data_IF_794841962016
#
_entry.id   IF_794841962016
#
_cell.length_a   1.000
_cell.length_b   1.000
_cell.length_c   1.000
_cell.angle_alpha   90.00
_cell.angle_beta   90.00
_cell.angle_gamma   90.00
#
_symmetry.space_group_name_H-M   'P 1'
#
loop_
_entity.id
_entity.type
_entity.pdbx_description
1 polymer ?
#
# COMPACT_ATOMS: atom_id res chain seq x y z
N UNK A 1 13.90 -1.88 -3.72
CA UNK A 1 15.46 -1.70 -4.82
C UNK A 1 15.34 -0.31 -4.90
N UNK A 2 16.48 0.13 -4.92
CA UNK A 2 16.79 1.53 -5.17
C UNK A 2 18.00 1.63 -6.62
N UNK A 3 17.97 1.13 -6.96
CA UNK A 3 18.56 0.89 -8.03
C UNK A 3 17.33 0.73 -9.93
N UNK A 4 16.40 0.33 -9.13
CA UNK A 4 15.34 0.30 -10.46
C UNK A 4 15.10 1.61 -10.33
N UNK A 5 14.10 1.35 -11.48
CA UNK A 5 13.56 3.05 -12.26
C UNK A 5 12.16 2.71 -12.48
N UNK A 6 11.35 1.20 -11.96
CA UNK A 6 9.88 0.88 -12.50
C UNK A 6 9.00 2.11 -11.48
N UNK A 7 8.18 2.35 -11.65
CA UNK A 7 6.97 2.69 -10.92
C UNK A 7 7.08 1.52 -9.53
N UNK A 8 6.86 2.72 -8.75
CA UNK A 8 6.80 1.75 -7.09
C UNK A 8 4.93 1.75 -6.48
N UNK A 9 4.81 0.81 -6.28
CA UNK A 9 3.44 0.22 -5.57
C UNK A 9 3.39 -0.22 -4.22
N UNK A 10 2.95 0.54 -3.57
CA UNK A 10 2.96 0.33 -1.92
C UNK A 10 1.61 0.24 -1.23
N UNK A 11 1.49 -1.14 -1.17
CA UNK A 11 0.34 -1.49 -0.43
C UNK A 11 0.40 -1.85 0.88
N UNK A 12 -0.33 -1.18 1.76
CA UNK A 12 -0.37 -1.21 3.47
C UNK A 12 -1.48 -1.44 3.78
N UNK A 13 -1.55 -2.61 4.85
CA UNK A 13 -2.91 -2.59 5.56
C UNK A 13 -2.46 -2.21 7.50
N UNK A 14 -3.95 -1.36 7.86
CA UNK A 14 -3.68 -1.27 8.96
C UNK A 14 -2.01 -0.35 9.45
N UNK A 15 -1.58 -1.28 10.57
CA UNK A 15 -0.51 -0.54 10.77
C UNK A 15 0.72 -0.91 10.27
N UNK A 16 0.73 -1.49 8.87
CA UNK A 16 1.71 -1.76 7.88
C UNK A 16 2.47 -1.09 6.96
N UNK A 17 2.37 0.66 8.02
CA UNK A 17 2.55 1.50 7.02
C UNK A 17 3.94 2.48 8.08
N UNK A 18 4.24 1.70 8.82
CA UNK A 18 5.58 2.22 9.46
C UNK A 18 7.01 2.01 8.38
N UNK A 19 6.87 0.44 7.74
CA UNK A 19 7.74 0.29 6.78
C UNK A 19 8.32 1.03 5.47
N UNK A 20 6.86 1.23 5.40
CA UNK A 20 6.54 2.10 3.82
C UNK A 20 7.26 3.84 4.38
N UNK A 21 6.55 3.88 5.09
CA UNK A 21 7.07 5.83 5.59
C UNK A 21 8.20 5.70 5.49
N UNK A 22 9.07 4.71 6.07
CA UNK A 22 10.70 4.85 6.68
C UNK A 22 10.98 4.92 4.85
N UNK A 23 10.56 3.77 4.10
CA UNK A 23 11.08 3.76 2.61
C UNK A 23 10.84 4.98 2.02
N UNK A 24 9.68 6.20 2.15
CA UNK A 24 9.04 6.90 1.46
C UNK A 24 10.20 7.88 1.62
N UNK A 25 10.12 8.27 3.17
CA UNK A 25 11.35 9.13 3.52
C UNK A 25 13.04 9.28 2.96
N UNK A 26 13.44 7.69 2.76
CA UNK A 26 14.98 7.53 2.35
C UNK A 26 14.91 8.05 1.48
N UNK A 27 13.56 7.84 0.36
CA UNK A 27 13.82 8.00 -1.54
C UNK A 27 13.67 9.58 -1.06
N UNK A 28 12.79 10.62 -0.75
CA UNK A 28 13.14 11.51 -0.31
C UNK A 28 14.43 11.82 0.37
N UNK A 29 15.23 11.76 0.93
CA UNK A 29 16.94 12.05 1.43
C UNK A 29 17.47 11.85 0.16
N UNK A 30 17.27 10.77 -0.23
CA UNK A 30 17.93 10.54 -1.98
C UNK A 30 17.98 11.15 -3.01
N UNK A 31 16.70 11.74 -3.18
CA UNK A 31 16.31 12.58 -3.92
C UNK A 31 15.72 11.67 -5.36
N UNK A 32 15.43 10.25 -4.72
CA UNK A 32 15.12 9.25 -5.84
C UNK A 32 13.42 9.52 -6.57
N UNK A 33 13.52 9.63 -7.82
CA UNK A 33 12.41 10.06 -8.49
C UNK A 33 11.30 9.08 -9.45
N UNK A 34 11.31 8.09 -8.71
CA UNK A 34 10.14 6.93 -9.14
C UNK A 34 9.01 7.28 -8.48
N UNK A 35 7.91 7.32 -10.28
CA UNK A 35 6.49 7.54 -9.33
C UNK A 35 6.50 6.37 -8.57
N UNK A 36 5.41 6.73 -7.64
CA UNK A 36 4.74 6.07 -6.08
C UNK A 36 3.38 6.34 -6.10
N UNK A 37 3.10 5.06 -6.21
CA UNK A 37 1.54 5.03 -5.76
C UNK A 37 1.50 4.31 -4.37
N UNK A 38 0.49 4.94 -3.56
CA UNK A 38 0.45 4.69 -2.31
C UNK A 38 -1.06 4.02 -1.89
N UNK A 39 -1.30 2.41 -1.85
CA UNK A 39 -2.39 2.09 -1.55
C UNK A 39 -2.61 1.86 -0.06
N UNK A 40 -3.35 2.18 0.52
CA UNK A 40 -3.31 1.97 1.68
C UNK A 40 -4.52 1.64 2.51
N UNK A 41 -4.76 0.42 3.13
CA UNK A 41 -6.14 -0.55 3.12
C UNK A 41 -6.61 0.22 5.00
N UNK A 42 -7.19 0.47 5.47
CA UNK A 42 -8.49 0.07 6.58
C UNK A 42 -9.41 -0.03 6.93
N UNK A 43 -9.82 -0.89 7.86
CA UNK A 43 -11.38 -1.02 8.22
C UNK A 43 -12.47 0.32 8.11
N UNK A 44 -11.83 1.49 9.13
CA UNK A 44 -12.28 2.48 9.10
C UNK A 44 -11.38 3.92 8.68
N UNK A 45 -11.84 4.93 8.47
CA UNK A 45 -10.92 5.70 8.31
C UNK A 45 -9.96 6.45 9.23
N UNK A 46 -10.37 6.01 10.47
CA UNK A 46 -9.67 6.47 11.33
C UNK A 46 -8.78 5.33 11.84
N UNK A 47 -8.68 4.36 11.17
CA UNK A 47 -7.12 3.10 10.79
C UNK A 47 -6.20 3.94 10.26
N UNK A 48 -6.38 4.81 9.51
CA UNK A 48 -5.63 5.51 8.55
C UNK A 48 -4.80 6.81 8.86
N UNK A 49 -3.60 6.50 10.51
CA UNK A 49 -3.32 6.83 11.72
C UNK A 49 -2.49 8.33 11.01
N UNK A 50 -1.73 8.07 10.09
CA UNK A 50 -0.47 8.57 9.47
C UNK A 50 -1.25 9.90 7.93
N UNK A 51 -2.63 9.57 8.39
CA UNK A 51 -3.63 10.34 7.02
C UNK A 51 -3.03 11.39 6.67
N UNK A 52 -2.86 12.76 7.34
CA UNK A 52 -2.39 13.91 6.86
C UNK A 52 -0.47 14.07 6.39
N UNK A 53 0.21 12.97 7.00
CA UNK A 53 1.42 12.97 6.22
C UNK A 53 1.10 12.81 5.09
N UNK A 54 0.71 11.76 4.53
CA UNK A 54 0.22 10.91 3.03
C UNK A 54 0.02 12.11 2.29
N UNK A 55 -0.62 12.92 2.78
CA UNK A 55 -1.57 14.63 1.96
C UNK A 55 -0.55 15.01 2.06
N UNK A 56 0.72 15.32 3.13
CA UNK A 56 1.81 16.44 2.26
C UNK A 56 2.15 15.94 1.45
N UNK A 57 2.42 14.47 1.19
CA UNK A 57 3.66 13.43 0.35
C UNK A 57 3.17 14.18 -1.17
N UNK A 58 1.55 14.37 -0.96
CA UNK A 58 0.94 14.72 -2.40
C UNK A 58 1.49 15.95 -2.76
N UNK A 59 2.00 16.71 -2.51
CA UNK A 59 2.54 18.49 -2.37
C UNK A 59 3.42 18.09 -2.45
N UNK A 60 4.70 17.42 -2.05
CA UNK A 60 5.91 17.94 -1.85
C UNK A 60 6.23 16.39 -2.85
N UNK A 61 6.35 15.56 -2.72
CA UNK A 61 6.92 14.26 -3.96
C UNK A 61 6.61 14.28 -5.60
N UNK A 62 7.32 14.49 -6.69
CA UNK A 62 6.67 14.20 -7.86
C UNK A 62 5.89 13.17 -8.04
N UNK A 63 4.83 13.29 -8.98
CA UNK A 63 4.55 11.77 -9.05
C UNK A 63 4.00 11.02 -8.14
N UNK A 64 3.58 11.24 -7.20
CA UNK A 64 3.40 10.79 -5.68
C UNK A 64 1.73 10.29 -6.05
N UNK A 65 0.97 9.37 -6.11
CA UNK A 65 -0.32 9.03 -5.84
C UNK A 65 -1.02 8.39 -4.40
N UNK A 66 -1.62 8.47 -3.91
CA UNK A 66 -2.26 8.08 -2.25
C UNK A 66 -4.08 8.37 -3.02
N UNK A 67 -4.15 6.56 -2.39
CA UNK A 67 -5.11 5.59 -2.44
C UNK A 67 -5.72 5.29 -1.35
N UNK A 68 -6.43 5.85 -0.27
CA UNK A 68 -6.89 5.04 0.53
C UNK A 68 -8.07 4.39 0.74
N UNK A 69 -7.88 3.50 0.67
CA UNK A 69 -9.48 2.26 0.93
C UNK A 69 -9.36 1.66 2.07
N UNK A 70 -11.40 2.10 2.03
CA UNK A 70 -11.63 1.90 3.53
C UNK A 70 -12.49 0.36 3.26
N UNK A 71 -12.76 -0.51 4.03
CA UNK A 71 -13.07 -2.09 3.85
C UNK A 71 -14.56 -2.19 4.83
N UNK A 72 -14.53 -1.02 5.71
CA UNK A 72 -16.11 -1.41 6.53
C UNK A 72 -16.45 0.28 6.77
N UNK A 73 -16.19 0.83 6.06
CA UNK A 73 -16.60 2.39 6.52
C UNK A 73 -18.41 2.31 6.86
N UNK A 74 -18.80 3.14 8.31
CA UNK A 74 -19.87 3.53 8.79
C UNK A 74 -20.31 4.39 8.01
N UNK A 75 -21.80 4.50 8.17
CA UNK A 75 -22.50 5.17 7.75
C UNK A 75 -22.06 6.90 8.32
N UNK A 76 -21.90 6.76 9.67
CA UNK A 76 -21.28 8.00 10.21
C UNK A 76 -19.78 8.74 10.39
N UNK A 77 -19.15 7.73 9.77
CA UNK A 77 -18.07 8.15 8.76
C UNK A 77 -17.80 8.95 7.84
N UNK A 78 -18.71 9.10 6.57
CA UNK A 78 -19.62 9.94 5.62
C UNK A 78 -18.43 9.60 4.87
N UNK A 79 -17.34 8.80 4.63
CA UNK A 79 -16.89 7.99 3.58
C UNK A 79 -17.10 8.09 2.42
N UNK A 80 -16.50 9.07 1.75
CA UNK A 80 -16.71 9.15 -0.08
C UNK A 80 -15.56 8.39 -0.68
N UNK A 81 -14.37 8.23 -0.04
CA UNK A 81 -13.89 7.38 -1.12
C UNK A 81 -13.62 6.29 -1.37
N UNK A 82 -12.56 5.10 -1.74
CA UNK A 82 -12.57 3.88 -2.14
C UNK A 82 -12.80 3.24 -1.07
N UNK A 83 -13.59 2.12 -1.00
CA UNK A 83 -13.91 0.90 -0.29
C UNK A 83 -13.77 -0.82 -0.80
N UNK A 84 -13.88 -1.70 -0.05
CA UNK A 84 -13.00 -2.91 -0.34
C UNK A 84 -11.91 -2.75 0.37
N UNK A 85 -11.34 -4.57 -0.24
CA UNK A 85 -9.45 -4.69 0.17
C UNK A 85 -8.60 -3.96 -0.85
N UNK A 86 -7.64 -3.24 -0.18
CA UNK A 86 -6.57 -2.57 -0.26
C UNK A 86 -5.80 -3.29 -1.63
N UNK A 87 -5.94 -4.86 -1.81
CA UNK A 87 -5.13 -4.72 -3.20
C UNK A 87 -6.07 -5.58 -3.86
N UNK A 88 -7.35 -5.52 -3.67
CA UNK A 88 -8.53 -5.65 -5.34
C UNK A 88 -8.79 -3.87 -5.64
N UNK A 89 -8.32 -3.35 -4.96
CA UNK A 89 -8.25 -2.12 -5.50
C UNK A 89 -7.21 -1.69 -6.68
N UNK A 90 -5.64 -2.69 -5.98
CA UNK A 90 -5.08 -2.23 -6.86
C UNK A 90 -4.71 -2.89 -8.06
N UNK A 91 -5.34 -4.41 -8.27
CA UNK A 91 -5.93 -4.87 -8.87
C UNK A 91 -6.46 -3.82 -10.37
N UNK A 92 -7.91 -3.49 -9.55
CA UNK A 92 -8.79 -2.68 -9.98
C UNK A 92 -8.26 -1.46 -11.27
N UNK A 93 -7.39 -1.16 -10.60
CA UNK A 93 -6.43 -0.17 -11.08
C UNK A 93 -5.25 -0.35 -11.99
N UNK A 94 -4.36 -1.32 -11.71
CA UNK A 94 -3.63 -1.98 -12.55
C UNK A 94 -3.98 -3.60 -12.47
N UNK A 95 -4.38 -3.81 -14.13
CA UNK A 95 -4.84 -4.94 -14.16
C UNK A 95 -3.74 -5.56 -14.62
N UNK A 96 -2.48 -4.91 -15.05
CA UNK A 96 -1.38 -5.59 -15.50
C UNK A 96 -0.07 -4.94 -14.68
N UNK A 97 0.77 -5.83 -14.14
CA UNK A 97 1.60 -4.83 -12.86
C UNK A 97 2.95 -5.25 -13.72
N UNK A 98 3.23 -5.67 -14.70
CA UNK A 98 4.52 -6.09 -15.25
C UNK A 98 5.29 -4.85 -15.30
N UNK A 99 4.77 -3.79 -15.50
CA UNK A 99 5.89 -2.50 -15.36
C UNK A 99 5.97 -2.24 -14.33
N UNK A 100 5.49 -2.96 -13.32
CA UNK A 100 5.88 -2.23 -12.03
C UNK A 100 6.59 -2.85 -10.73
N UNK A 101 6.90 -2.18 -9.39
CA UNK A 101 7.80 -2.93 -8.38
C UNK A 101 6.27 -2.81 -7.58
N UNK A 102 6.02 -3.67 -6.15
CA UNK A 102 5.07 -3.94 -5.23
C UNK A 102 5.74 -4.08 -4.12
N UNK A 103 5.54 -3.26 -3.05
CA UNK A 103 6.01 -3.31 -2.05
C UNK A 103 4.54 -3.93 -1.40
N UNK A 104 4.56 -4.69 -0.25
CA UNK A 104 3.37 -5.04 0.17
C UNK A 104 3.40 -5.37 2.02
N UNK A 105 3.04 -4.44 2.70
CA UNK A 105 3.16 -4.32 4.29
C UNK A 105 1.70 -4.82 4.98
N UNK A 106 2.00 -5.41 6.00
CA UNK A 106 0.79 -5.99 6.61
C UNK A 106 0.55 -6.91 7.05
N UNK A 107 -0.63 -7.54 7.87
CA UNK A 107 -0.87 -8.81 7.95
C UNK A 107 -0.07 -10.04 6.96
N UNK A 108 -0.23 -11.41 7.43
CA UNK A 108 0.35 -12.18 6.59
C UNK A 108 -0.92 -12.30 5.28
N UNK A 109 -2.13 -12.55 6.14
CA UNK A 109 -3.42 -12.55 5.38
C UNK A 109 -3.49 -11.70 4.26
N UNK A 110 -3.02 -10.48 4.43
CA UNK A 110 -3.54 -9.24 3.17
C UNK A 110 -2.21 -9.95 2.39
N UNK A 111 -0.83 -9.86 2.97
CA UNK A 111 0.44 -9.83 2.32
C UNK A 111 0.59 -11.26 1.21
N UNK A 112 -0.05 -12.69 1.58
CA UNK A 112 -0.18 -13.60 0.98
C UNK A 112 -1.54 -13.64 0.10
N UNK A 113 -2.41 -12.54 0.39
CA UNK A 113 -3.80 -12.77 -0.82
C UNK A 113 -3.21 -11.66 -1.96
N UNK A 114 -2.30 -10.76 -1.71
CA UNK A 114 -1.72 -9.69 -2.35
C UNK A 114 -1.18 -9.97 -3.51
N UNK A 115 0.04 -11.09 -3.03
CA UNK A 115 1.18 -12.09 -3.66
C UNK A 115 0.89 -12.83 -4.59
N UNK A 116 -0.27 -13.74 -4.56
CA UNK A 116 -0.86 -14.63 -5.22
C UNK A 116 -1.98 -14.02 -6.18
N UNK A 117 -2.81 -13.23 -6.10
CA UNK A 117 -3.10 -12.53 -7.01
C UNK A 117 -2.72 -11.64 -8.10
N UNK A 118 -1.74 -10.86 -7.77
CA UNK A 118 -0.78 -9.84 -8.34
C UNK A 118 -0.10 -10.76 -9.38
N UNK A 119 0.78 -12.05 -9.01
CA UNK A 119 1.44 -12.22 -9.88
C UNK A 119 0.25 -13.58 -10.54
N UNK A 120 -0.85 -13.83 -10.29
CA UNK A 120 -1.62 -14.82 -11.21
C UNK A 120 -2.54 -14.35 -11.74
N UNK A 121 -3.21 -13.30 -11.50
CA UNK A 121 -3.58 -12.27 -12.37
C UNK A 121 -3.64 -11.10 -12.92
N UNK A 122 -2.64 -10.05 -12.73
CA UNK A 122 -1.28 -9.33 -12.69
C UNK A 122 -0.06 -9.27 -13.41
N UNK A 123 -0.11 -9.96 -13.90
CA UNK A 123 1.69 -10.74 -14.59
C UNK A 123 2.71 -10.18 -13.29
N UNK A 124 2.43 -9.72 -12.22
CA UNK A 124 3.71 -9.60 -11.37
C UNK A 124 4.31 -10.46 -11.24
N UNK A 125 6.10 -10.35 -12.13
CA UNK A 125 7.33 -10.92 -11.48
C UNK A 125 7.74 -11.41 -9.90
N UNK A 126 7.52 -12.56 -9.88
CA UNK A 126 7.61 -12.76 -7.97
C UNK A 126 8.95 -11.99 -7.58
N UNK A 127 9.86 -11.81 -8.48
CA UNK A 127 11.06 -11.40 -7.90
C UNK A 127 10.99 -9.66 -7.59
N UNK A 128 9.52 -9.11 -8.18
CA UNK A 128 9.49 -8.06 -8.77
C UNK A 128 8.43 -7.80 -7.18
N UNK A 129 7.92 -8.39 -6.93
CA UNK A 129 6.63 -8.20 -5.14
C UNK A 129 7.71 -8.35 -4.10
N UNK A 130 7.54 -7.95 -3.31
CA UNK A 130 8.59 -7.63 -1.87
C UNK A 130 7.37 -7.44 -0.54
N UNK A 131 7.91 -7.51 -0.01
CA UNK A 131 7.02 -7.71 1.19
C UNK A 131 7.47 -7.68 2.78
N UNK A 132 6.75 -7.52 3.73
CA UNK A 132 7.20 -7.16 5.09
C UNK A 132 5.71 -7.59 5.37
N UNK A 133 5.89 -8.91 6.25
CA UNK A 133 4.54 -9.15 6.79
C UNK A 133 4.70 -9.50 8.32
N UNK A 134 3.92 -8.75 9.25
CA UNK A 134 4.12 -8.79 10.80
C UNK A 134 2.71 -8.90 11.22
N UNK A 135 2.40 -9.14 12.52
CA UNK A 135 1.24 -9.37 13.60
C UNK A 135 1.30 -8.76 14.52
N UNK A 136 0.05 -7.83 14.60
CA UNK A 136 -0.59 -7.04 15.76
C UNK A 136 -0.22 -7.91 16.99
N UNK A 137 -0.11 -6.90 18.37
CA UNK A 137 -0.36 -7.42 19.33
C UNK A 137 -2.17 -8.25 19.65
N UNK A 138 -2.94 -7.35 19.23
CA UNK A 138 -4.27 -8.03 18.69
C UNK A 138 -4.45 -9.32 17.59
N UNK A 139 -3.56 -8.92 16.47
CA UNK A 139 -3.94 -10.36 15.70
C UNK A 139 -3.18 -11.66 16.60
N UNK A 140 -2.01 -11.52 17.37
CA UNK A 140 -1.36 -12.80 18.18
C UNK A 140 -2.43 -13.50 19.37
N UNK A 141 -3.07 -11.69 19.98
CA UNK A 141 -4.18 -12.21 20.60
C UNK A 141 -5.92 -12.90 20.42
N UNK A 142 -5.75 -12.68 19.14
CA UNK A 142 -6.80 -13.52 18.09
C UNK A 142 -6.74 -15.28 17.81
N UNK A 143 -5.70 -15.21 17.89
CA UNK A 143 -4.76 -16.95 17.40
C UNK A 143 -4.86 -17.42 19.12
#
# INVERSE_FOLDING_TARGET
>A
REDSKKPIIFVAAGTGFAPIKSIVEQMQLKKIQRPIHLYWGGRRPSDLYLDALCQSWLKDIPNFKYIPVISDALPEDEWSGRTGFVHQAVIADHPDLGPYQVYACGAPVMVNAARQDFSSHCHLPEEEFFADSFTSAADLAAN
#
